data_IF_499820432518
#
_entry.id   IF_499820432518
#
_cell.length_a   1.000
_cell.length_b   1.000
_cell.length_c   1.000
_cell.angle_alpha   90.00
_cell.angle_beta   90.00
_cell.angle_gamma   90.00
#
_symmetry.space_group_name_H-M   'P 1'
#
loop_
_entity.id
_entity.type
_entity.pdbx_description
1 polymer ?
#
# COMPACT_ATOMS: atom_id res chain seq x y z
N UNK A 1 -3.64 9.80 14.92
CA UNK A 1 -4.76 9.64 15.99
C UNK A 1 -4.74 8.26 15.42
N UNK A 2 -5.70 7.60 14.74
CA UNK A 2 -5.87 6.35 14.42
C UNK A 2 -5.13 5.34 13.98
N UNK A 3 -4.16 5.82 13.08
CA UNK A 3 -3.08 4.33 12.76
C UNK A 3 -2.18 4.37 14.14
N UNK A 4 -1.88 5.32 14.85
CA UNK A 4 -1.29 5.48 16.22
C UNK A 4 -1.38 4.17 17.00
N UNK A 5 -2.96 4.28 17.15
CA UNK A 5 -3.44 3.65 18.26
C UNK A 5 -3.34 2.31 17.61
N UNK A 6 -3.72 1.77 16.56
CA UNK A 6 -3.69 0.28 16.18
C UNK A 6 -2.54 -0.15 15.53
N UNK A 7 -1.01 0.57 15.27
CA UNK A 7 0.05 0.75 15.27
C UNK A 7 1.14 -0.23 16.04
N UNK A 8 2.37 0.04 15.93
CA UNK A 8 3.14 -0.97 16.49
C UNK A 8 3.60 0.13 18.05
N UNK A 9 3.44 1.31 18.03
CA UNK A 9 3.57 1.96 18.97
C UNK A 9 2.88 1.95 20.33
N UNK A 10 1.18 1.60 20.17
CA UNK A 10 0.36 1.71 21.07
C UNK A 10 -0.85 0.60 20.60
N UNK A 11 -0.83 0.28 19.61
CA UNK A 11 -1.55 -1.36 19.42
C UNK A 11 -0.76 -2.94 19.68
N UNK A 12 -1.34 -3.36 19.47
CA UNK A 12 -1.06 -4.91 19.48
C UNK A 12 -0.41 -5.57 17.93
N UNK A 13 0.19 -4.40 17.66
CA UNK A 13 1.36 -4.81 16.31
C UNK A 13 2.35 -5.72 16.28
N UNK A 14 3.02 -5.22 17.87
CA UNK A 14 3.66 -6.14 17.89
C UNK A 14 3.42 -7.20 19.11
N UNK A 15 4.67 -8.96 18.98
CA UNK A 15 3.37 -9.64 20.38
C UNK A 15 4.51 -9.32 21.37
N UNK A 16 5.62 -9.55 21.33
CA UNK A 16 6.38 -9.54 22.30
C UNK A 16 7.04 -7.99 22.74
N UNK A 17 7.16 -8.21 24.57
CA UNK A 17 7.54 -6.73 24.68
C UNK A 17 8.94 -6.19 24.46
N UNK A 18 9.76 -7.21 24.14
CA UNK A 18 11.54 -6.89 23.70
C UNK A 18 11.36 -6.15 22.50
N UNK A 19 10.58 -6.56 21.70
CA UNK A 19 10.13 -6.15 20.42
C UNK A 19 9.34 -4.61 20.07
N UNK A 20 8.24 -4.64 21.06
CA UNK A 20 8.14 -3.22 21.42
C UNK A 20 8.56 -1.90 21.94
N UNK A 21 9.50 -2.59 22.85
CA UNK A 21 10.80 -1.83 23.63
C UNK A 21 11.91 -1.18 22.57
N UNK A 22 12.29 -2.20 21.47
CA UNK A 22 13.30 -1.50 20.46
C UNK A 22 12.57 -1.10 19.26
N UNK A 23 11.53 -1.04 19.30
CA UNK A 23 10.85 -0.19 18.21
C UNK A 23 10.48 0.76 19.23
N UNK A 24 10.05 1.26 19.87
CA UNK A 24 9.82 2.50 20.79
C UNK A 24 11.02 3.41 20.62
N UNK A 25 12.34 2.44 21.10
CA UNK A 25 13.45 3.11 21.21
C UNK A 25 13.62 3.54 19.69
N UNK A 26 13.83 2.86 18.50
CA UNK A 26 14.29 3.52 17.59
C UNK A 26 13.52 4.03 16.93
N UNK A 27 12.31 4.49 17.26
CA UNK A 27 11.39 5.86 16.56
C UNK A 27 11.49 6.83 17.35
N UNK A 28 12.28 6.85 18.75
CA UNK A 28 12.77 8.01 19.59
C UNK A 28 13.65 8.73 18.87
N UNK A 29 14.52 7.62 18.17
CA UNK A 29 16.12 8.40 17.35
C UNK A 29 15.73 8.24 15.80
N UNK A 30 14.47 7.90 15.28
CA UNK A 30 14.19 8.43 14.36
C UNK A 30 14.16 9.79 13.80
N UNK A 31 14.55 10.36 12.75
CA UNK A 31 14.26 11.49 11.96
C UNK A 31 12.69 11.63 11.18
N UNK A 32 12.14 12.91 11.78
CA UNK A 32 10.49 13.31 11.41
C UNK A 32 10.10 12.27 10.60
N UNK A 33 10.46 12.71 9.33
CA UNK A 33 9.96 11.48 8.32
C UNK A 33 9.77 10.47 8.38
N UNK A 34 10.88 9.67 9.05
CA UNK A 34 10.54 8.19 9.24
C UNK A 34 9.78 7.78 10.39
N UNK A 35 10.19 8.55 11.66
CA UNK A 35 8.75 8.66 12.52
C UNK A 35 7.67 8.60 12.20
N UNK A 36 7.27 9.44 10.98
CA UNK A 36 5.69 9.90 10.85
C UNK A 36 5.11 8.62 10.12
N UNK A 37 5.86 8.34 9.32
CA UNK A 37 5.89 7.09 8.46
C UNK A 37 5.51 5.49 9.32
N UNK A 38 6.25 5.82 10.36
CA UNK A 38 6.57 4.89 11.39
C UNK A 38 5.01 4.59 12.42
N UNK A 39 4.10 5.97 12.49
CA UNK A 39 3.30 6.69 12.87
C UNK A 39 1.95 5.85 12.10
N UNK A 40 2.55 6.02 10.53
CA UNK A 40 1.09 6.15 9.66
C UNK A 40 1.28 5.48 8.76
N UNK A 41 1.48 4.41 8.03
CA UNK A 41 2.33 3.55 6.69
C UNK A 41 1.47 4.60 5.74
N UNK A 42 2.15 4.34 4.75
CA UNK A 42 2.13 5.56 3.80
C UNK A 42 2.12 4.11 2.56
N UNK A 43 0.82 4.21 1.31
CA UNK A 43 0.99 2.89 0.66
C UNK A 43 1.21 3.65 -0.71
N UNK A 44 1.94 2.58 -1.83
CA UNK A 44 2.44 3.29 -2.93
C UNK A 44 1.88 2.42 -3.88
N UNK A 45 0.73 2.53 -4.84
CA UNK A 45 -0.33 1.81 -6.04
C UNK A 45 0.97 1.90 -6.86
N UNK A 46 1.19 0.97 -7.54
CA UNK A 46 2.00 0.41 -8.59
C UNK A 46 0.62 0.42 -10.05
N UNK A 47 0.85 1.64 -10.66
CA UNK A 47 -0.20 1.89 -12.63
C UNK A 47 0.56 1.62 -13.53
N UNK A 48 1.88 0.83 -13.62
CA UNK A 48 2.06 0.21 -14.53
C UNK A 48 3.63 1.32 -15.32
N UNK A 49 4.48 0.67 -16.16
CA UNK A 49 5.44 1.87 -16.92
C UNK A 49 4.80 2.62 -17.69
N UNK A 50 3.81 3.22 -18.73
CA UNK A 50 3.18 4.27 -18.85
C UNK A 50 2.02 4.88 -18.47
N UNK A 51 1.79 6.38 -18.65
CA UNK A 51 0.51 6.59 -17.71
C UNK A 51 -0.34 6.55 -18.72
N UNK A 52 -0.92 4.59 -18.42
CA UNK A 52 -1.98 3.75 -18.97
C UNK A 52 -3.41 4.90 -18.44
N UNK A 53 -3.75 6.19 -18.82
CA UNK A 53 -4.86 6.38 -18.90
C UNK A 53 -6.44 6.00 -19.23
N UNK A 54 -6.15 4.36 -19.56
CA UNK A 54 -7.49 3.77 -20.29
C UNK A 54 -7.11 2.39 -19.36
N UNK A 55 -6.29 2.10 -18.46
CA UNK A 55 -5.80 0.74 -17.82
C UNK A 55 -5.45 1.14 -16.37
N UNK A 56 -4.81 2.16 -15.69
CA UNK A 56 -4.47 1.79 -14.29
C UNK A 56 -5.36 1.02 -13.67
N UNK A 57 -5.25 0.41 -12.26
CA UNK A 57 -5.76 0.44 -11.51
C UNK A 57 -6.26 1.62 -10.69
N UNK A 58 -5.84 2.33 -10.23
CA UNK A 58 -5.99 3.44 -9.70
C UNK A 58 -5.98 4.91 -10.48
N UNK A 59 -6.76 4.78 -11.55
CA UNK A 59 -6.76 5.87 -12.62
C UNK A 59 -6.99 7.82 -12.27
N UNK A 60 -6.63 8.76 -12.32
CA UNK A 60 -6.57 9.96 -11.91
C UNK A 60 -5.06 10.27 -10.46
N UNK A 61 -4.83 9.07 -9.88
CA UNK A 61 -3.45 9.66 -9.44
C UNK A 61 -2.56 10.25 -9.88
N UNK A 62 -1.42 11.11 -8.94
CA UNK A 62 -0.28 11.83 -9.86
C UNK A 62 0.91 10.67 -9.60
N UNK A 63 1.74 10.81 -10.31
CA UNK A 63 3.22 9.95 -9.78
C UNK A 63 3.88 10.74 -8.76
N UNK A 64 4.32 10.23 -7.89
CA UNK A 64 4.81 10.58 -6.79
C UNK A 64 6.43 10.91 -6.79
N UNK A 65 6.99 9.36 -7.93
CA UNK A 65 8.67 9.80 -7.91
C UNK A 65 8.76 10.45 -8.98
N UNK A 66 8.10 11.36 -9.75
CA UNK A 66 8.26 11.62 -11.25
C UNK A 66 9.22 10.98 -12.66
N UNK A 67 9.65 9.53 -12.03
CA UNK A 67 9.92 8.85 -12.73
C UNK A 67 9.24 7.11 -12.93
N UNK A 68 9.40 6.59 -14.04
CA UNK A 68 8.93 5.15 -14.37
C UNK A 68 9.55 3.97 -13.57
N UNK A 69 9.12 3.07 -12.79
CA UNK A 69 7.41 2.80 -12.82
C UNK A 69 6.81 3.89 -12.37
N UNK A 70 5.90 4.33 -12.77
CA UNK A 70 4.63 4.96 -12.09
C UNK A 70 4.11 4.20 -10.65
N UNK A 71 4.02 4.83 -9.68
CA UNK A 71 3.53 4.82 -8.29
C UNK A 71 2.37 6.34 -7.82
N UNK A 72 1.63 5.86 -7.71
CA UNK A 72 0.45 6.68 -6.69
C UNK A 72 0.23 6.53 -5.40
N UNK A 73 0.29 7.56 -4.32
CA UNK A 73 0.12 7.92 -3.05
C UNK A 73 -1.28 7.19 -3.02
N UNK A 74 -1.66 6.34 -2.06
CA UNK A 74 -2.89 5.82 -1.58
C UNK A 74 -2.50 5.75 0.06
N UNK A 75 -4.15 6.14 0.55
CA UNK A 75 -4.40 5.94 2.01
C UNK A 75 -3.82 4.85 2.33
N UNK A 76 -3.75 4.41 3.72
CA UNK A 76 -3.50 2.83 4.15
C UNK A 76 -4.45 2.21 4.45
N UNK A 77 -5.45 2.43 3.37
CA UNK A 77 -6.87 1.16 3.39
C UNK A 77 -6.71 0.22 2.77
N UNK A 78 -7.45 -1.08 3.29
CA UNK A 78 -7.56 -2.62 2.46
C UNK A 78 -8.08 -2.70 1.01
N UNK A 79 -8.53 -1.52 0.91
CA UNK A 79 -9.46 -1.49 -0.49
C UNK A 79 -8.28 -1.16 -1.37
N UNK A 80 -7.20 -1.12 -1.10
CA UNK A 80 -5.93 -1.09 -2.01
C UNK A 80 -5.61 -2.29 -2.23
N UNK A 81 -5.80 -3.37 -1.79
CA UNK A 81 -5.54 -5.20 -1.86
C UNK A 81 -6.46 -5.60 -2.74
N UNK A 82 -7.14 -4.51 -3.97
CA UNK A 82 -7.71 -5.27 -4.88
C UNK A 82 -6.80 -6.31 -5.96
N UNK A 83 -8.09 -7.14 -6.64
CA UNK A 83 -7.05 -8.38 -6.93
C UNK A 83 -5.90 -8.01 -7.95
N UNK A 84 -6.50 -6.95 -9.14
CA UNK A 84 -5.20 -6.41 -10.30
C UNK A 84 -4.19 -5.33 -10.06
N UNK A 85 -4.36 -5.20 -8.77
CA UNK A 85 -3.22 -4.44 -7.81
C UNK A 85 -1.95 -4.83 -7.57
N UNK A 86 -0.83 -3.97 -7.60
CA UNK A 86 0.35 -3.96 -6.76
C UNK A 86 0.58 -3.05 -6.03
N UNK A 87 1.20 -3.38 -4.79
CA UNK A 87 1.36 -1.59 -3.63
C UNK A 87 2.51 -2.25 -2.91
N UNK A 88 3.32 -1.06 -2.65
CA UNK A 88 3.60 -1.32 -1.28
C UNK A 88 3.74 -0.16 -0.11
N UNK A 89 3.50 -0.88 0.78
CA UNK A 89 3.57 -0.29 2.43
C UNK A 89 4.82 0.12 2.74
N UNK A 90 4.87 1.68 2.99
CA UNK A 90 6.42 1.98 3.35
C UNK A 90 5.21 2.30 5.03
N UNK A 91 5.79 1.57 5.87
CA UNK A 91 5.39 1.64 7.56
C UNK A 91 7.26 2.12 8.39
N UNK A 92 8.22 3.03 7.56
CA UNK A 92 9.14 3.61 8.19
C UNK A 92 9.96 2.22 9.15
N UNK A 93 10.30 2.67 9.87
CA UNK A 93 11.05 1.44 10.90
C UNK A 93 10.68 0.14 10.82
N UNK A 94 9.20 -0.20 10.70
CA UNK A 94 8.39 -1.02 10.65
C UNK A 94 8.50 -1.79 9.68
N UNK A 95 9.18 -1.63 8.19
CA UNK A 95 9.84 -2.04 7.20
C UNK A 95 8.68 -1.26 6.03
N UNK A 96 9.33 -1.92 4.77
CA UNK A 96 8.58 -1.54 3.43
C UNK A 96 8.08 -3.06 2.92
N UNK A 97 7.13 -3.28 2.76
CA UNK A 97 6.47 -4.43 2.39
C UNK A 97 5.50 -4.36 0.84
N UNK A 98 5.65 -5.28 0.01
CA UNK A 98 5.42 -5.20 -1.48
C UNK A 98 3.95 -6.52 -1.46
N UNK A 99 2.92 -6.09 -2.01
CA UNK A 99 2.07 -6.65 -2.38
C UNK A 99 1.48 -7.11 -3.78
N UNK A 100 1.29 -8.37 -4.23
CA UNK A 100 0.94 -8.32 -5.92
C UNK A 100 -0.17 -9.29 -5.82
N UNK A 101 -1.34 -8.64 -5.83
CA UNK A 101 -2.67 -9.19 -6.28
C UNK A 101 -2.81 -10.44 -7.36
N UNK A 102 -3.64 -11.21 -7.43
CA UNK A 102 -3.86 -12.89 -8.17
C UNK A 102 -3.97 -12.42 -9.87
N UNK A 103 -4.92 -11.05 -9.99
CA UNK A 103 -5.51 -10.24 -11.39
C UNK A 103 -4.61 -9.71 -12.05
N UNK A 104 -3.39 -9.16 -11.79
CA UNK A 104 -2.39 -8.41 -11.93
C UNK A 104 -2.07 -8.75 -13.73
N UNK A 105 -2.47 -7.80 -14.92
CA UNK A 105 -2.08 -7.80 -15.75
C UNK A 105 -3.16 -8.80 -16.72
N UNK A 106 -4.77 -9.12 -16.03
CA UNK A 106 -5.62 -9.69 -16.05
C UNK A 106 -6.91 -8.80 -16.35
N UNK A 107 -7.43 -8.81 -17.62
CA UNK A 107 -8.57 -8.15 -18.14
C UNK A 107 -9.73 -8.42 -17.17
N UNK A 108 -10.51 -7.21 -16.73
CA UNK A 108 -11.16 -7.60 -15.61
C UNK A 108 -12.91 -8.23 -15.88
N UNK A 109 -12.75 -8.70 -17.35
CA UNK A 109 -13.73 -9.40 -17.94
C UNK A 109 -13.34 -10.91 -17.96
N UNK A 110 -12.24 -11.41 -18.06
CA UNK A 110 -11.57 -12.78 -17.87
C UNK A 110 -11.73 -13.64 -16.66
N UNK A 111 -11.40 -12.63 -15.60
CA UNK A 111 -11.44 -12.82 -14.21
C UNK A 111 -12.77 -13.84 -13.57
N UNK A 112 -13.59 -13.99 -14.69
CA UNK A 112 -14.74 -14.98 -13.89
C UNK A 112 -14.87 -15.81 -14.29
N UNK A 113 -13.96 -16.38 -14.78
CA UNK A 113 -14.05 -17.91 -15.29
C UNK A 113 -13.83 -19.03 -14.07
N UNK A 114 -14.12 -20.07 -14.34
CA UNK A 114 -13.54 -21.51 -13.52
C UNK A 114 -12.62 -22.34 -14.51
N UNK A 115 -11.83 -22.86 -13.98
CA UNK A 115 -10.41 -23.37 -14.03
C UNK A 115 -10.71 -23.97 -15.03
N UNK A 116 -10.98 -23.70 -16.22
CA UNK A 116 -10.88 -24.91 -17.28
C UNK A 116 -10.54 -24.36 -18.43
N UNK A 117 -8.74 -24.14 -19.18
CA UNK A 117 -8.54 -24.45 -20.32
C UNK A 117 -9.25 -23.31 -21.37
N UNK A 118 -8.70 -22.49 -21.36
CA UNK A 118 -8.27 -21.86 -22.82
C UNK A 118 -7.15 -20.71 -23.03
N UNK A 119 -5.77 -21.12 -22.98
CA UNK A 119 -4.41 -20.63 -23.66
C UNK A 119 -4.42 -19.77 -25.08
N UNK A 120 -4.75 -18.69 -25.14
CA UNK A 120 -4.89 -17.81 -26.22
C UNK A 120 -3.68 -16.74 -25.98
N UNK A 121 -3.13 -16.58 -26.37
CA UNK A 121 -2.35 -15.49 -26.55
C UNK A 121 -1.83 -14.11 -25.49
N UNK A 122 -3.04 -13.80 -24.62
CA UNK A 122 -3.69 -12.59 -23.44
C UNK A 122 -2.77 -13.39 -22.39
N UNK A 123 -2.49 -14.34 -22.04
CA UNK A 123 -1.46 -14.40 -20.73
C UNK A 123 -0.05 -14.52 -21.04
N UNK A 124 0.43 -14.52 -21.99
CA UNK A 124 1.91 -14.37 -21.82
C UNK A 124 2.47 -12.52 -22.04
N UNK A 125 1.29 -11.87 -22.02
CA UNK A 125 1.77 -10.09 -21.57
C UNK A 125 1.33 -10.16 -20.28
N UNK A 126 0.05 -11.32 -19.57
CA UNK A 126 -0.42 -10.70 -18.56
C UNK A 126 0.42 -11.52 -17.61
N UNK A 127 1.41 -12.37 -17.88
CA UNK A 127 2.30 -12.89 -16.86
C UNK A 127 3.05 -12.30 -17.24
N UNK A 128 4.10 -11.17 -18.36
CA UNK A 128 4.89 -10.28 -18.23
C UNK A 128 4.15 -9.14 -17.36
N UNK A 129 3.39 -8.46 -17.42
CA UNK A 129 2.88 -7.40 -16.31
C UNK A 129 2.89 -8.03 -14.90
N UNK A 130 2.55 -8.82 -14.83
CA UNK A 130 2.92 -9.24 -13.18
C UNK A 130 4.20 -9.57 -12.74
N UNK A 131 5.37 -9.77 -13.80
CA UNK A 131 6.40 -9.94 -13.82
C UNK A 131 6.93 -8.40 -13.37
N UNK A 132 6.61 -8.15 -14.28
CA UNK A 132 6.97 -5.89 -14.10
C UNK A 132 6.16 -5.45 -12.53
N UNK A 133 5.60 -5.84 -12.52
CA UNK A 133 4.42 -5.46 -11.34
C UNK A 133 5.80 -5.88 -9.37
N UNK A 134 6.03 -6.92 -10.05
CA UNK A 134 7.06 -7.82 -8.90
C UNK A 134 8.03 -6.93 -9.14
N UNK A 135 9.13 -6.79 -10.18
CA UNK A 135 10.17 -6.30 -9.55
C UNK A 135 9.85 -4.56 -9.10
N UNK A 136 9.02 -3.78 -10.24
CA UNK A 136 8.35 -2.86 -9.37
C UNK A 136 8.50 -2.59 -7.91
N UNK A 137 7.98 -3.18 -7.35
CA UNK A 137 7.22 -3.40 -6.11
C UNK A 137 8.46 -3.74 -4.60
N UNK A 138 8.97 -4.55 -5.73
CA UNK A 138 10.43 -5.19 -5.23
C UNK A 138 11.05 -4.26 -5.24
N UNK A 139 12.13 -3.48 -6.38
CA UNK A 139 12.27 -2.62 -6.09
C UNK A 139 12.61 -1.16 -5.38
N UNK A 140 11.06 -0.84 -5.54
CA UNK A 140 10.66 -0.09 -4.40
C UNK A 140 10.43 -0.06 -3.02
N UNK A 141 10.11 -1.23 -2.72
CA UNK A 141 10.06 -2.07 -1.33
C UNK A 141 11.90 -1.59 -0.95
N UNK A 142 12.60 -1.81 -1.72
CA UNK A 142 13.97 -1.87 -1.17
C UNK A 142 14.63 -0.97 -1.30
N UNK A 143 14.23 0.08 -1.82
CA UNK A 143 14.89 1.37 -2.06
C UNK A 143 14.29 1.84 -0.82
N UNK A 144 13.07 2.27 -0.23
CA UNK A 144 12.22 2.65 0.79
C UNK A 144 12.74 2.23 1.98
N UNK A 145 13.18 0.80 2.27
CA UNK A 145 14.16 0.44 3.26
C UNK A 145 15.39 0.96 3.49
N UNK A 146 15.60 1.22 2.27
CA UNK A 146 17.38 1.70 2.23
C UNK A 146 17.61 3.23 2.48
N UNK A 147 16.07 4.00 2.71
CA UNK A 147 16.16 5.29 2.76
C UNK A 147 16.15 6.06 1.62
N UNK A 148 16.43 5.08 0.56
CA UNK A 148 16.78 5.65 -1.20
C UNK A 148 15.29 6.53 -1.62
N UNK A 149 15.10 7.51 -2.09
CA UNK A 149 13.75 8.21 -2.85
C UNK A 149 14.22 8.99 -3.94
N UNK A 150 15.16 9.06 -4.47
CA UNK A 150 15.62 9.56 -5.56
C UNK A 150 16.15 8.38 -6.68
N UNK A 151 15.47 7.96 -8.29
CA UNK A 151 15.81 7.33 -8.90
C UNK A 151 16.86 8.26 -9.92
N UNK A 152 17.30 9.32 -9.65
CA UNK A 152 18.20 10.77 -10.58
C UNK A 152 19.55 9.69 -10.19
N UNK A 153 20.30 10.08 -11.37
CA UNK A 153 22.22 9.22 -11.41
C UNK A 153 22.29 11.02 -12.26
N UNK A 154 22.68 11.69 -10.61
CA UNK A 154 23.63 13.00 -11.04
C UNK A 154 24.20 13.88 -10.17
N UNK A 155 24.97 12.71 -9.29
CA UNK A 155 26.09 13.80 -8.39
C UNK A 155 27.53 13.78 -9.35
N UNK A 156 27.56 14.68 -10.44
CA UNK A 156 28.58 15.28 -10.54
C UNK A 156 28.67 16.79 -11.06
N UNK A 157 28.52 17.34 -10.14
CA UNK A 157 28.61 18.43 -9.84
C UNK A 157 29.01 18.72 -8.15
N UNK A 158 29.99 19.01 -8.02
CA UNK A 158 30.69 19.37 -6.84
C UNK A 158 30.18 20.71 -5.54
N UNK A 159 29.01 20.19 -4.45
CA UNK A 159 28.36 20.72 -3.47
C UNK A 159 27.67 19.50 -2.83
N UNK A 160 28.36 18.92 -1.80
CA UNK A 160 27.52 18.36 -0.29
C UNK A 160 27.08 17.30 -0.82
N UNK A 161 27.65 16.43 -0.98
CA UNK A 161 26.95 15.03 -1.16
C UNK A 161 25.69 14.71 0.17
N UNK A 162 24.41 14.70 -0.62
CA UNK A 162 22.81 15.19 0.55
C UNK A 162 23.48 13.71 1.03
N UNK A 163 23.87 13.03 1.85
CA UNK A 163 24.30 11.81 2.89
C UNK A 163 22.77 11.31 2.32
N UNK A 164 23.45 10.19 1.72
CA UNK A 164 22.29 8.89 1.19
C UNK A 164 21.79 8.42 2.92
N UNK A 165 20.69 8.85 3.19
CA UNK A 165 20.26 8.59 4.65
C UNK A 165 19.32 7.32 5.13
N UNK A 166 20.63 6.10 4.53
CA UNK A 166 20.06 5.01 5.10
C UNK A 166 19.47 5.07 6.43
N UNK A 167 18.24 4.59 6.21
CA UNK A 167 17.61 4.12 7.71
C UNK A 167 18.52 3.06 8.25
N UNK A 168 18.67 3.67 9.64
CA UNK A 168 19.02 3.07 10.77
C UNK A 168 18.45 2.77 12.05
N UNK A 169 17.68 1.31 12.36
CA UNK A 169 18.53 0.09 11.58
C UNK A 169 17.66 -0.38 10.42
N UNK A 170 17.88 -0.90 9.48
CA UNK A 170 17.63 -0.99 8.29
C UNK A 170 16.45 -1.83 8.18
N UNK A 171 15.24 -1.86 7.95
CA UNK A 171 13.88 -1.97 8.00
C UNK A 171 13.70 -3.07 7.15
N UNK A 172 13.08 -4.44 8.36
CA UNK A 172 12.67 -5.47 6.66
C UNK A 172 12.05 -4.88 5.62
N UNK A 173 12.06 -5.40 4.74
CA UNK A 173 11.42 -5.46 2.96
C UNK A 173 11.08 -7.18 2.92
N UNK A 174 9.82 -7.47 1.98
CA UNK A 174 9.23 -8.53 1.93
C UNK A 174 8.22 -8.15 1.03
N UNK A 175 8.16 -8.47 -0.53
CA UNK A 175 7.33 -8.86 -1.25
C UNK A 175 6.05 -9.99 -0.89
N UNK A 176 5.33 -10.35 -1.31
CA UNK A 176 4.11 -11.20 -1.15
C UNK A 176 3.21 -11.11 -1.91
N UNK A 177 2.38 -12.12 -2.52
CA UNK A 177 1.35 -12.42 -3.63
C UNK A 177 0.61 -13.17 -2.49
N UNK A 178 -1.01 -12.23 -3.19
CA UNK A 178 -2.04 -12.75 -2.67
C UNK A 178 -2.28 -14.01 -2.18
N UNK A 179 -2.93 -14.29 -1.00
CA UNK A 179 -2.77 -15.72 -0.11
C UNK A 179 -1.95 -16.20 0.28
N UNK A 180 -1.04 -15.71 0.13
CA UNK A 180 0.85 -16.28 0.57
C UNK A 180 0.59 -15.84 2.35
N UNK A 181 1.24 -16.91 3.02
CA UNK A 181 1.09 -16.59 4.62
C UNK A 181 1.55 -14.90 4.91
N UNK A 182 3.04 -14.60 4.06
CA UNK A 182 3.46 -13.35 4.08
C UNK A 182 2.74 -11.76 3.50
N UNK A 183 1.56 -12.32 3.15
CA UNK A 183 0.87 -11.12 2.85
C UNK A 183 0.26 -10.50 3.96
N UNK A 184 0.38 -11.38 5.18
CA UNK A 184 -0.62 -11.27 6.72
C UNK A 184 0.79 -9.75 6.82
N UNK A 185 1.91 -9.54 6.83
CA UNK A 185 2.81 -8.81 7.07
C UNK A 185 2.33 -7.03 6.17
N UNK A 186 1.59 -7.30 4.98
CA UNK A 186 0.72 -6.05 4.31
C UNK A 186 -0.68 -5.87 5.34
N UNK A 187 -1.43 -6.67 4.61
CA UNK A 187 -2.70 -6.70 5.47
C UNK A 187 -2.82 -5.68 6.98
N UNK A 188 -2.10 -6.54 7.46
CA UNK A 188 -2.26 -5.92 9.19
C UNK A 188 -2.00 -4.59 8.81
N UNK A 189 -0.87 -3.97 8.60
CA UNK A 189 -0.76 -2.42 8.44
C UNK A 189 -1.88 -1.39 7.78
N UNK A 190 -3.10 -2.18 6.60
CA UNK A 190 -3.84 -1.50 6.20
C UNK A 190 -5.92 -1.03 6.90
N UNK A 191 -5.78 -0.45 7.04
CA UNK A 191 -7.27 -0.25 7.89
C UNK A 191 -8.23 -0.77 7.10
N UNK A 192 -9.60 -1.55 7.53
CA UNK A 192 -10.31 -2.30 7.24
C UNK A 192 -11.65 -1.34 6.68
N UNK A 193 -11.29 -0.95 5.68
CA UNK A 193 -12.44 -0.06 5.04
C UNK A 193 -13.63 -0.62 4.07
N UNK A 194 -12.66 -1.87 3.91
CA UNK A 194 -14.26 -2.46 3.27
C UNK A 194 -15.49 -2.62 3.88
N UNK A 195 -15.34 -2.47 5.17
CA UNK A 195 -16.15 -2.57 6.01
C UNK A 195 -17.48 -1.07 6.27
N UNK A 196 -16.69 -0.22 5.86
CA UNK A 196 -17.34 0.99 5.46
C UNK A 196 -18.85 0.93 4.85
N UNK A 197 -19.49 2.30 5.04
CA UNK A 197 -20.74 2.40 3.96
C UNK A 197 -19.77 3.01 2.71
N UNK A 198 -20.66 2.74 1.65
CA UNK A 198 -19.97 2.63 0.12
C UNK A 198 -19.38 3.81 0.32
N UNK A 199 -20.73 5.46 0.54
CA UNK A 199 -19.95 7.05 0.38
C UNK A 199 -18.76 7.28 1.62
N UNK A 200 -18.63 6.39 2.18
CA UNK A 200 -17.77 6.61 2.99
C UNK A 200 -16.27 6.12 2.48
N UNK A 201 -16.50 4.81 1.88
CA UNK A 201 -15.09 4.35 1.11
C UNK A 201 -15.30 5.74 -0.14
N UNK A 202 -16.32 5.57 -0.97
CA UNK A 202 -16.11 6.86 -2.08
C UNK A 202 -15.10 8.29 -1.91
N UNK A 203 -15.65 8.62 -0.43
CA UNK A 203 -14.64 9.67 0.15
C UNK A 203 -13.41 9.87 0.56
N UNK A 204 -13.18 8.46 1.04
CA UNK A 204 -11.83 8.19 2.04
C UNK A 204 -11.30 7.64 0.42
N UNK A 205 -11.41 6.65 -0.35
CA UNK A 205 -10.74 6.37 -1.84
C UNK A 205 -11.39 6.22 -2.58
N UNK A 206 -10.87 7.52 -3.37
CA UNK A 206 -11.68 8.21 -4.79
C UNK A 206 -11.59 6.96 -5.74
N UNK A 207 -10.55 5.60 -5.54
CA UNK A 207 -10.04 5.33 -6.87
C UNK A 207 -11.80 4.24 -6.85
N UNK A 208 -12.39 3.51 -5.80
CA UNK A 208 -13.77 2.68 -6.43
C UNK A 208 -14.38 3.29 -6.01
N UNK A 209 -14.93 4.88 -6.58
CA UNK A 209 -15.71 5.64 -7.03
C UNK A 209 -16.23 4.99 -8.34
N UNK A 210 -17.94 4.62 -8.49
CA UNK A 210 -18.26 3.80 -9.67
C UNK A 210 -18.08 2.30 -9.66
N UNK A 211 -17.86 1.48 -8.68
CA UNK A 211 -17.84 0.27 -8.85
C UNK A 211 -19.01 -0.26 -8.39
N UNK A 212 -19.46 -1.35 -8.81
CA UNK A 212 -20.77 -1.64 -8.13
C UNK A 212 -20.93 -1.86 -6.72
N UNK A 213 -22.09 -2.32 -6.38
CA UNK A 213 -22.27 -2.78 -4.61
C UNK A 213 -21.57 -4.01 -4.87
N UNK A 214 -21.90 -4.94 -6.08
CA UNK A 214 -21.61 -6.26 -5.99
C UNK A 214 -20.19 -6.69 -5.67
N UNK A 215 -19.48 -5.74 -6.84
CA UNK A 215 -18.40 -5.87 -6.69
C UNK A 215 -17.56 -5.25 -5.40
N UNK A 216 -18.28 -4.52 -4.90
CA UNK A 216 -17.72 -4.27 -3.75
C UNK A 216 -17.92 -5.38 -2.46
N UNK A 217 -19.37 -5.88 -2.69
CA UNK A 217 -19.22 -7.42 -1.73
C UNK A 217 -18.41 -8.37 -2.50
N UNK A 218 -18.07 -8.75 -3.04
CA UNK A 218 -17.24 -9.64 -3.76
C UNK A 218 -16.20 -9.57 -2.90
N UNK A 219 -15.40 -8.34 -2.98
CA UNK A 219 -14.69 -8.00 -2.59
C UNK A 219 -14.46 -7.61 -0.79
N UNK A 220 -15.48 -7.69 -0.10
CA UNK A 220 -15.42 -7.56 1.24
C UNK A 220 -15.56 -9.08 1.87
N UNK A 221 -16.20 -9.87 0.70
CA UNK A 221 -15.85 -11.04 1.08
C UNK A 221 -14.75 -12.01 0.99
N UNK A 222 -13.96 -11.56 0.26
CA UNK A 222 -12.58 -11.90 0.20
C UNK A 222 -11.45 -11.52 1.44
N UNK A 223 -12.28 -10.16 1.91
CA UNK A 223 -11.30 -9.34 2.88
C UNK A 223 -11.22 -10.13 3.91
N UNK A 224 -10.09 -10.11 4.59
CA UNK A 224 -9.52 -11.04 5.88
C UNK A 224 -10.47 -10.90 7.03
N UNK A 225 -10.77 -11.59 7.85
CA UNK A 225 -11.94 -11.03 8.93
C UNK A 225 -10.69 -10.23 9.99
N UNK A 226 -11.72 -9.66 10.65
CA UNK A 226 -11.09 -8.68 11.41
C UNK A 226 -12.13 -7.76 12.54
N UNK A 227 -11.74 -8.16 13.80
CA UNK A 227 -12.84 -6.94 14.50
C UNK A 227 -12.27 -5.70 14.70
N UNK A 228 -11.24 -5.31 14.47
CA UNK A 228 -10.47 -3.87 14.31
C UNK A 228 -11.64 -2.54 13.57
N UNK A 229 -12.30 -1.66 14.22
CA UNK A 229 -13.39 -0.80 14.00
C UNK A 229 -12.21 0.26 12.87
N UNK A 230 -12.96 0.34 12.15
CA UNK A 230 -12.80 1.17 10.65
C UNK A 230 -12.67 2.79 11.48
N UNK A 231 -12.21 3.23 10.36
CA UNK A 231 -11.60 4.76 10.88
C UNK A 231 -12.92 5.80 11.38
N UNK A 232 -14.26 5.48 10.31
CA UNK A 232 -15.16 5.82 10.49
C UNK A 232 -15.85 5.86 11.78
N UNK A 233 -15.96 4.45 11.86
CA UNK A 233 -16.29 3.55 13.47
C UNK A 233 -15.60 4.22 14.68
N UNK A 234 -14.21 4.33 14.88
CA UNK A 234 -13.30 5.17 15.75
C UNK A 234 -13.73 6.34 15.85
N UNK A 235 -14.06 7.51 15.21
CA UNK A 235 -14.57 8.57 14.98
C UNK A 235 -15.64 8.80 15.87
N UNK A 236 -17.00 7.75 15.38
CA UNK A 236 -18.19 7.75 16.14
C UNK A 236 -18.21 7.51 17.18
N UNK A 237 -17.23 6.60 18.12
CA UNK A 237 -16.79 6.11 19.32
C UNK A 237 -16.10 6.83 19.67
N UNK A 238 -15.33 8.34 18.95
CA UNK A 238 -14.99 9.57 19.77
C UNK A 238 -16.03 10.67 19.78
N UNK A 239 -17.58 10.30 19.54
CA UNK A 239 -18.35 11.20 19.03
C UNK A 239 -17.60 12.30 18.58
N UNK A 240 -17.31 12.02 17.11
CA UNK A 240 -16.66 12.83 16.36
C UNK A 240 -17.21 12.55 14.62
N UNK A 241 -17.69 13.69 13.93
CA UNK A 241 -18.23 13.30 12.99
C UNK A 241 -17.03 13.49 12.00
N UNK A 242 -16.48 12.42 11.25
CA UNK A 242 -15.72 11.86 10.32
C UNK A 242 -15.62 13.12 9.51
N UNK A 243 -14.85 13.34 8.69
CA UNK A 243 -14.84 14.12 7.70
C UNK A 243 -14.70 13.18 6.41
N UNK A 244 -15.72 13.52 5.52
CA UNK A 244 -16.41 12.73 4.22
C UNK A 244 -15.73 13.54 3.40
N UNK A 245 -14.65 14.43 3.38
CA UNK A 245 -13.96 15.21 2.34
C UNK A 245 -13.09 14.29 1.67
N UNK A 246 -12.89 14.17 -0.01
CA UNK A 246 -11.66 13.26 -0.17
C UNK A 246 -10.52 13.48 0.32
N UNK A 247 -10.65 11.83 0.49
CA UNK A 247 -9.16 11.92 0.68
C UNK A 247 -7.74 12.64 -0.15
N UNK A 248 -7.08 13.31 0.28
CA UNK A 248 -5.55 14.01 -0.20
C UNK A 248 -4.31 13.83 0.15
N UNK A 249 -3.50 13.31 0.04
CA UNK A 249 -2.08 12.84 0.37
C UNK A 249 -1.91 13.99 0.94
N UNK A 250 -1.19 14.74 2.34
CA UNK A 250 -0.38 14.88 2.76
C UNK A 250 0.79 15.36 1.81
N UNK A 251 1.08 16.40 1.74
CA UNK A 251 2.67 17.41 1.00
C UNK A 251 3.44 16.92 1.50
#
# INVERSE_FOLDING_TARGET
MYHLRRGPMLGVGFGHDDEKTTARLAFLFASHDVAYRSLAPVVYAWNGERDVRSGSPFPGTENVFGEEPFFAKLPALDLALAPHSAIVVDHGLFGAFGWVGRDVGVEPGEASGDATTTTTSSGANANATREAAVEAVTSLATRLARGSRSGSRSDINGGTSTANTSVFPAPPSLVAAEGSSAARRVVCRLAPAHRDAPHEQDARFPPVRGTSLEARRAFAARAPPTEELTFFQWMRGLGVDAPVTPWAPWR
#
